data_IF_660592169227
#
_entry.id   IF_660592169227
#
_cell.length_a   1.000
_cell.length_b   1.000
_cell.length_c   1.000
_cell.angle_alpha   90.00
_cell.angle_beta   90.00
_cell.angle_gamma   90.00
#
_symmetry.space_group_name_H-M   'P 1'
#
loop_
_entity.id
_entity.type
_entity.pdbx_description
1 polymer ?
#
# COMPACT_ATOMS: atom_id res chain seq x y z
N UNK A 1 -8.16 7.46 -16.75
CA UNK A 1 -8.07 8.90 -16.64
C UNK A 1 -9.04 9.46 -17.75
N UNK A 2 -9.73 10.50 -17.58
CA UNK A 2 -10.45 11.49 -18.51
C UNK A 2 -9.91 12.89 -18.46
N UNK A 3 -9.45 13.37 -20.32
CA UNK A 3 -8.66 14.62 -20.28
C UNK A 3 -10.12 15.52 -20.17
N UNK A 4 -9.55 17.03 -19.65
CA UNK A 4 -10.92 17.98 -19.41
C UNK A 4 -10.46 19.18 -20.42
N UNK A 5 -11.06 19.98 -21.06
CA UNK A 5 -11.13 21.07 -21.70
C UNK A 5 -11.17 22.08 -20.92
N UNK A 6 -10.51 22.01 -19.13
CA UNK A 6 -10.17 23.04 -18.46
C UNK A 6 -10.13 24.54 -19.11
N UNK A 7 -10.34 25.62 -18.95
CA UNK A 7 -9.20 26.77 -19.05
C UNK A 7 -8.43 27.02 -18.34
N UNK A 8 -7.50 27.93 -18.44
CA UNK A 8 -6.56 28.94 -17.28
C UNK A 8 -7.37 29.32 -16.11
N UNK A 9 -8.33 29.91 -16.53
CA UNK A 9 -8.60 30.88 -15.50
C UNK A 9 -9.56 29.90 -14.58
N UNK A 10 -10.02 28.63 -15.32
CA UNK A 10 -10.82 27.82 -14.44
C UNK A 10 -9.96 26.36 -13.46
N UNK A 11 -8.19 26.59 -13.49
CA UNK A 11 -7.51 25.74 -13.21
C UNK A 11 -7.70 25.14 -11.86
N UNK A 12 -7.79 26.85 -10.81
CA UNK A 12 -7.66 26.30 -9.33
C UNK A 12 -9.03 25.56 -8.87
N UNK A 13 -10.23 25.73 -9.95
CA UNK A 13 -11.68 24.96 -9.25
C UNK A 13 -11.48 23.38 -9.88
N UNK A 14 -10.61 23.27 -11.04
CA UNK A 14 -10.28 21.72 -11.57
C UNK A 14 -9.75 21.36 -10.78
N UNK A 15 -8.61 21.68 -9.73
CA UNK A 15 -7.28 21.33 -9.14
C UNK A 15 -8.20 21.14 -7.46
N UNK A 16 -8.84 21.99 -7.52
CA UNK A 16 -10.12 21.90 -5.75
C UNK A 16 -10.55 20.59 -6.00
N UNK A 17 -11.32 20.11 -7.39
CA UNK A 17 -11.85 18.63 -7.61
C UNK A 17 -11.39 17.72 -7.34
N UNK A 18 -9.96 17.98 -7.86
CA UNK A 18 -8.76 16.86 -7.44
C UNK A 18 -8.28 16.42 -9.01
N UNK A 19 -8.45 17.64 -9.90
CA UNK A 19 -8.18 17.32 -11.87
C UNK A 19 -6.47 17.43 -11.15
N UNK A 20 -5.59 17.10 -11.96
CA UNK A 20 -4.66 17.05 -12.30
C UNK A 20 -3.82 17.36 -13.83
N UNK A 21 -2.92 18.00 -14.35
CA UNK A 21 -2.59 18.69 -14.94
C UNK A 21 -1.15 17.58 -15.53
N UNK A 22 -1.41 17.36 -16.98
CA UNK A 22 -0.45 16.78 -17.88
C UNK A 22 0.33 17.27 -18.29
N UNK A 23 1.38 17.19 -18.17
CA UNK A 23 2.69 17.95 -18.81
C UNK A 23 3.08 17.94 -20.15
N UNK A 24 2.68 16.67 -20.54
CA UNK A 24 3.10 16.11 -21.74
C UNK A 24 1.66 16.69 -22.86
N UNK A 25 0.62 16.42 -22.48
CA UNK A 25 -0.53 16.92 -22.89
C UNK A 25 -1.00 18.02 -23.34
N UNK A 26 -0.36 18.88 -22.03
CA UNK A 26 -0.74 20.06 -21.48
C UNK A 26 -2.43 20.16 -21.54
N UNK A 27 -2.68 19.07 -20.69
CA UNK A 27 -4.25 19.38 -20.29
C UNK A 27 -4.33 19.00 -19.05
N UNK A 28 -5.84 19.48 -18.66
CA UNK A 28 -6.40 18.93 -17.14
C UNK A 28 -6.59 17.58 -17.41
N UNK A 29 -6.63 16.87 -16.49
CA UNK A 29 -7.18 15.47 -16.23
C UNK A 29 -7.78 15.13 -15.26
N UNK A 30 -8.84 14.23 -15.54
CA UNK A 30 -9.45 13.58 -13.98
C UNK A 30 -8.65 12.38 -14.07
N UNK A 31 -7.56 12.17 -12.59
CA UNK A 31 -7.00 11.45 -12.21
C UNK A 31 -8.12 10.02 -12.13
N UNK A 32 -7.51 8.71 -12.09
CA UNK A 32 -8.38 7.45 -11.52
C UNK A 32 -8.47 7.42 -9.80
N UNK A 33 -9.71 7.09 -10.06
CA UNK A 33 -9.72 7.12 -8.51
C UNK A 33 -10.82 8.83 -8.05
N UNK A 34 -11.09 9.68 -8.49
CA UNK A 34 -11.67 10.72 -8.89
C UNK A 34 -13.00 10.72 -9.74
N UNK A 35 -14.00 11.34 -9.18
CA UNK A 35 -15.64 11.08 -9.47
C UNK A 35 -15.25 11.97 -10.79
N UNK A 36 -15.70 11.51 -11.91
CA UNK A 36 -15.47 12.25 -13.61
C UNK A 36 -16.84 12.88 -13.40
N UNK A 37 -17.68 13.21 -12.65
CA UNK A 37 -19.20 13.42 -13.12
C UNK A 37 -19.06 14.75 -12.39
N UNK A 38 -17.92 15.35 -11.45
CA UNK A 38 -18.01 16.40 -10.66
C UNK A 38 -17.37 17.14 -11.64
N UNK A 39 -16.49 17.07 -12.60
CA UNK A 39 -15.88 17.54 -14.12
C UNK A 39 -16.67 17.70 -15.22
N UNK A 40 -18.42 17.19 -15.19
CA UNK A 40 -18.62 17.36 -16.56
C UNK A 40 -18.98 18.81 -17.00
N UNK A 41 -18.40 19.52 -16.52
CA UNK A 41 -18.51 20.76 -17.02
C UNK A 41 -17.07 21.05 -18.20
N UNK A 42 -16.19 20.42 -17.96
CA UNK A 42 -14.81 20.12 -18.49
C UNK A 42 -14.70 19.20 -19.60
N UNK A 43 -15.89 18.29 -19.66
CA UNK A 43 -15.72 16.73 -20.54
C UNK A 43 -16.53 17.12 -21.55
N UNK A 44 -16.05 16.83 -22.72
CA UNK A 44 -17.09 16.78 -23.97
C UNK A 44 -18.56 15.80 -23.35
N UNK A 45 -19.43 16.64 -24.17
CA UNK A 45 -21.05 15.91 -24.06
C UNK A 45 -21.12 14.69 -24.53
N UNK A 46 -20.40 14.14 -25.25
CA UNK A 46 -20.80 12.65 -26.01
C UNK A 46 -19.87 11.38 -25.63
N UNK A 47 -19.07 12.27 -24.39
CA UNK A 47 -18.06 11.13 -23.39
C UNK A 47 -18.90 10.36 -22.25
N UNK A 48 -20.51 9.95 -22.11
CA UNK A 48 -20.60 9.95 -21.25
C UNK A 48 -20.72 8.21 -20.83
N UNK A 49 -19.79 7.86 -22.40
CA UNK A 49 -19.69 6.02 -21.88
C UNK A 49 -18.49 6.44 -21.02
N UNK A 50 -17.49 7.19 -21.48
CA UNK A 50 -16.21 7.66 -20.73
C UNK A 50 -15.92 7.20 -19.45
N UNK A 51 -17.56 8.22 -19.06
CA UNK A 51 -17.36 8.94 -17.69
C UNK A 51 -18.00 7.52 -16.66
N UNK A 52 -18.84 7.01 -17.30
CA UNK A 52 -19.36 6.00 -16.83
C UNK A 52 -18.50 4.42 -16.89
N UNK A 53 -17.71 4.66 -17.52
CA UNK A 53 -16.17 3.36 -17.54
C UNK A 53 -15.52 4.07 -15.67
N UNK A 54 -14.59 5.10 -16.38
CA UNK A 54 -14.00 5.40 -15.30
C UNK A 54 -14.90 5.94 -13.58
N UNK A 55 -16.22 6.03 -13.66
CA UNK A 55 -16.64 6.31 -12.65
C UNK A 55 -17.30 4.55 -12.30
N UNK A 56 -16.84 4.00 -13.54
CA UNK A 56 -16.67 2.21 -13.06
C UNK A 56 -15.53 1.88 -12.22
N UNK A 57 -14.61 2.66 -12.51
CA UNK A 57 -13.60 2.58 -12.19
C UNK A 57 -13.32 3.31 -10.40
N UNK A 58 -14.36 4.29 -10.19
CA UNK A 58 -14.75 4.71 -9.13
C UNK A 58 -15.48 3.75 -7.85
N UNK A 59 -15.53 2.24 -8.46
CA UNK A 59 -16.51 1.70 -7.96
C UNK A 59 -15.37 0.38 -7.29
N UNK A 60 -14.21 -0.30 -7.94
CA UNK A 60 -13.16 -0.63 -7.59
C UNK A 60 -12.76 -0.14 -6.68
N UNK A 61 -12.54 -1.05 -5.32
CA UNK A 61 -11.89 -0.18 -3.81
C UNK A 61 -10.30 -0.77 -4.29
N UNK A 62 -9.46 -0.04 -3.96
CA UNK A 62 -7.82 -0.09 -3.73
C UNK A 62 -7.48 -0.08 -2.74
N UNK A 63 -6.95 -1.60 -2.35
CA UNK A 63 -6.52 -1.87 -0.65
C UNK A 63 -5.33 -1.58 -0.70
N UNK A 64 -4.40 -0.86 -0.12
CA UNK A 64 -3.09 -1.48 0.13
C UNK A 64 -2.65 -2.32 0.84
N UNK A 65 -1.60 -3.03 0.91
CA UNK A 65 -1.19 -4.33 1.32
C UNK A 65 -1.14 -3.86 2.89
N UNK A 66 0.05 -2.69 3.41
CA UNK A 66 -0.53 -2.86 4.98
C UNK A 66 -1.56 -1.57 5.64
N UNK A 67 -2.67 -1.90 4.51
CA UNK A 67 -3.90 -1.35 5.39
C UNK A 67 -5.17 -2.47 5.79
N UNK A 68 -4.57 -4.12 5.28
CA UNK A 68 -4.76 -4.53 5.72
C UNK A 68 -4.21 -5.74 6.76
N UNK A 69 -3.24 -5.27 7.64
CA UNK A 69 -2.88 -5.72 9.04
C UNK A 69 -3.17 -4.82 9.63
N UNK A 70 -3.12 -3.60 9.81
CA UNK A 70 -2.78 -2.14 10.66
C UNK A 70 -4.35 -1.25 10.95
N UNK A 71 -4.44 -1.23 9.63
CA UNK A 71 -5.75 0.29 10.15
C UNK A 71 -7.04 -0.53 9.95
N UNK A 72 -7.22 -2.11 9.03
CA UNK A 72 -8.74 -2.35 9.70
C UNK A 72 -8.74 -3.01 11.10
N UNK A 73 -7.36 -3.79 11.67
CA UNK A 73 -7.40 -4.51 12.94
C UNK A 73 -7.44 -3.33 13.94
N UNK A 74 -7.01 -1.87 14.14
CA UNK A 74 -6.89 -1.26 14.68
C UNK A 74 -8.34 -0.78 14.95
N UNK A 75 -9.33 -0.40 14.10
CA UNK A 75 -10.90 0.29 14.25
C UNK A 75 -11.67 0.16 12.87
N UNK A 76 -12.70 -0.74 12.84
CA UNK A 76 -12.97 -0.25 11.76
C UNK A 76 -13.90 1.12 10.99
N UNK A 77 -14.43 1.87 12.29
CA UNK A 77 -14.96 3.15 12.19
C UNK A 77 -14.05 4.23 11.71
N UNK A 78 -12.29 3.93 12.48
CA UNK A 78 -11.24 4.78 11.76
C UNK A 78 -10.87 4.86 10.32
N UNK A 79 -10.99 3.31 9.93
CA UNK A 79 -10.44 2.64 8.65
C UNK A 79 -11.57 3.39 7.81
N UNK A 80 -12.79 3.00 8.18
CA UNK A 80 -14.10 3.18 7.23
C UNK A 80 -13.76 4.92 6.94
N UNK A 81 -13.83 6.37 8.23
CA UNK A 81 -13.34 7.38 8.07
C UNK A 81 -12.13 7.69 7.04
N UNK A 82 -11.05 7.43 7.13
CA UNK A 82 -9.72 7.39 6.35
C UNK A 82 -10.03 7.29 5.12
N UNK A 83 -10.71 5.74 4.84
CA UNK A 83 -10.79 5.14 3.19
C UNK A 83 -12.00 6.36 2.64
N UNK A 84 -13.03 6.39 3.14
CA UNK A 84 -14.61 6.80 2.24
C UNK A 84 -14.10 8.16 2.86
N UNK A 85 -14.02 9.06 3.63
CA UNK A 85 -14.16 9.75 4.25
C UNK A 85 -13.11 10.91 4.07
N UNK A 86 -11.95 10.51 3.71
CA UNK A 86 -10.57 11.34 4.27
C UNK A 86 -10.09 11.76 5.43
N UNK A 87 -11.09 11.05 6.29
CA UNK A 87 -11.06 11.65 7.73
C UNK A 87 -9.91 10.77 8.37
N UNK A 88 -9.11 10.97 9.05
CA UNK A 88 -8.05 10.55 9.91
C UNK A 88 -7.20 11.51 10.65
N UNK A 89 -6.35 11.21 11.69
CA UNK A 89 -5.43 11.80 12.58
C UNK A 89 -3.66 11.69 11.44
N UNK A 90 -3.46 12.78 11.24
CA UNK A 90 -2.23 13.01 10.57
C UNK A 90 -0.81 12.63 11.10
N UNK A 91 -0.87 11.52 12.20
CA UNK A 91 -0.05 10.94 12.81
C UNK A 91 0.86 10.14 12.27
N UNK A 92 1.80 10.95 11.60
CA UNK A 92 3.03 9.85 11.17
C UNK A 92 3.90 10.37 11.93
N UNK A 93 5.23 8.83 10.99
CA UNK A 93 6.26 8.80 12.01
C UNK A 93 7.47 10.19 10.90
N UNK A 94 8.22 10.55 12.49
CA UNK A 94 9.34 11.63 11.29
C UNK A 94 10.29 10.46 10.15
N UNK A 95 10.21 11.82 9.16
CA UNK A 95 10.47 11.46 8.53
C UNK A 95 12.00 10.66 8.10
N UNK A 96 12.65 10.54 9.19
CA UNK A 96 13.99 10.04 9.03
C UNK A 96 13.43 8.55 9.30
N UNK A 97 12.46 7.95 9.62
CA UNK A 97 12.34 6.67 9.19
C UNK A 97 11.98 6.09 7.76
N UNK A 98 11.77 6.64 7.33
CA UNK A 98 11.26 6.58 5.56
C UNK A 98 12.45 6.47 5.09
N UNK A 99 13.58 7.80 5.62
CA UNK A 99 15.37 7.32 4.71
C UNK A 99 15.91 6.30 5.50
N UNK A 100 15.31 5.94 6.51
CA UNK A 100 16.46 4.71 7.22
C UNK A 100 15.68 3.72 6.43
N UNK A 101 14.50 3.16 5.93
CA UNK A 101 14.21 2.21 4.96
C UNK A 101 14.48 2.41 3.27
N UNK A 102 15.16 3.58 2.77
CA UNK A 102 15.25 3.87 1.62
C UNK A 102 16.94 3.34 1.58
N UNK A 103 17.92 3.75 2.74
CA UNK A 103 19.20 3.48 3.02
C UNK A 103 19.64 1.81 3.21
N UNK A 104 18.19 1.05 3.71
CA UNK A 104 18.49 -0.15 4.06
C UNK A 104 18.19 -0.61 3.07
N UNK A 105 17.08 -0.93 1.73
CA UNK A 105 17.06 -1.02 0.78
C UNK A 105 18.14 -1.23 -0.44
N UNK A 106 18.95 0.09 -0.36
CA UNK A 106 19.83 0.17 -0.98
C UNK A 106 21.11 -0.45 -0.71
N UNK A 107 21.37 -0.81 0.65
CA UNK A 107 22.55 -1.53 1.11
C UNK A 107 22.11 -3.07 0.74
N UNK A 108 21.08 -3.52 0.96
CA UNK A 108 21.04 -5.32 0.32
C UNK A 108 20.50 -5.17 -1.00
N UNK A 109 20.25 -4.48 -2.08
CA UNK A 109 19.31 -4.96 -3.23
C UNK A 109 20.62 -5.55 -3.99
N UNK A 110 21.69 -5.22 -3.76
CA UNK A 110 22.78 -5.66 -4.68
C UNK A 110 23.41 -7.20 -3.83
N UNK A 111 23.34 -7.31 -2.84
CA UNK A 111 23.58 -8.87 -2.43
C UNK A 111 22.65 -9.85 -2.59
N UNK A 112 22.81 -11.16 -2.16
CA UNK A 112 22.60 -12.31 -2.49
C UNK A 112 21.81 -13.09 -1.44
N UNK A 113 21.16 -13.87 -1.07
CA UNK A 113 20.05 -14.35 0.18
C UNK A 113 21.14 -15.09 1.33
N UNK A 114 22.35 -15.72 0.54
CA UNK A 114 23.31 -15.79 1.47
C UNK A 114 24.11 -14.74 2.53
N UNK A 115 23.36 -13.63 2.84
CA UNK A 115 23.63 -12.46 3.33
C UNK A 115 22.74 -12.52 3.87
N UNK A 116 21.38 -12.57 3.64
CA UNK A 116 20.25 -12.40 4.85
C UNK A 116 20.28 -13.60 5.32
N UNK A 117 20.33 -14.73 5.20
CA UNK A 117 20.26 -15.84 5.98
C UNK A 117 19.92 -17.30 5.71
N UNK A 118 21.08 -18.06 5.97
CA UNK A 118 21.44 -19.43 5.37
C UNK A 118 19.98 -20.81 4.97
N UNK A 119 18.90 -19.74 6.08
CA UNK A 119 17.60 -20.58 5.77
C UNK A 119 16.98 -20.19 4.27
N UNK A 120 17.29 -19.07 3.52
CA UNK A 120 17.04 -18.94 2.31
C UNK A 120 17.42 -20.02 0.97
N UNK A 121 16.96 -20.49 0.18
CA UNK A 121 17.65 -20.96 -1.05
C UNK A 121 17.87 -19.54 -1.71
N UNK A 122 19.25 -20.03 -2.89
CA UNK A 122 20.33 -19.35 -2.98
C UNK A 122 19.31 -18.66 -4.53
N UNK A 123 19.40 -17.33 -4.50
CA UNK A 123 18.55 -16.09 -5.27
C UNK A 123 19.31 -15.01 -5.20
N UNK A 124 18.39 -14.04 -5.97
CA UNK A 124 19.00 -12.72 -6.23
C UNK A 124 18.25 -11.55 -5.45
N UNK A 125 18.14 -10.59 -5.54
CA UNK A 125 17.20 -9.71 -5.46
C UNK A 125 16.55 -8.93 -6.64
N UNK A 126 15.69 -9.07 -6.92
CA UNK A 126 14.99 -7.80 -8.35
C UNK A 126 15.44 -6.27 -8.40
N UNK A 127 15.99 -6.31 -9.20
CA UNK A 127 16.56 -4.60 -9.25
C UNK A 127 15.36 -3.85 -9.88
N UNK A 128 15.18 -2.07 -9.29
CA UNK A 128 14.77 -1.09 -9.48
C UNK A 128 14.31 -1.30 -11.40
N UNK A 129 15.35 -1.61 -11.90
CA UNK A 129 15.00 -1.66 -14.04
C UNK A 129 14.07 -2.73 -13.77
N UNK A 130 13.83 -3.70 -13.37
CA UNK A 130 13.15 -5.16 -13.38
C UNK A 130 11.64 -5.06 -12.50
N UNK A 131 11.24 -3.98 -11.41
CA UNK A 131 9.94 -4.04 -10.88
C UNK A 131 9.93 -2.40 -10.99
N UNK A 132 8.35 -2.15 -11.07
CA UNK A 132 7.77 -0.98 -10.85
C UNK A 132 7.82 -0.27 -9.55
N UNK A 133 8.17 0.96 -9.02
CA UNK A 133 8.14 1.01 -7.80
C UNK A 133 6.65 1.15 -7.13
N UNK A 134 5.49 1.01 -7.89
CA UNK A 134 4.46 0.64 -7.37
C UNK A 134 3.37 -0.20 -8.41
N UNK A 135 3.53 -0.84 -7.44
CA UNK A 135 2.63 -2.63 -8.56
C UNK A 135 1.22 -2.88 -7.83
N UNK A 136 0.56 -3.05 -8.65
CA UNK A 136 -1.02 -3.21 -8.75
C UNK A 136 -1.68 -4.75 -9.12
N UNK A 137 -2.60 -5.59 -8.47
CA UNK A 137 -2.94 -6.25 -8.78
C UNK A 137 -4.28 -6.46 -9.96
N UNK A 138 -4.01 -7.73 -11.18
CA UNK A 138 -5.56 -7.35 -12.10
C UNK A 138 -6.78 -7.03 -11.27
N UNK A 139 -7.96 -7.24 -11.93
CA UNK A 139 -9.46 -7.35 -10.78
C UNK A 139 -9.59 -8.71 -10.31
N UNK A 140 -9.37 -8.53 -8.83
CA UNK A 140 -9.49 -9.31 -8.08
C UNK A 140 -11.28 -9.66 -7.57
N UNK A 141 -11.88 -10.30 -6.98
CA UNK A 141 -12.79 -10.90 -6.36
C UNK A 141 -12.81 -11.45 -5.02
N UNK A 142 -13.79 -10.97 -4.17
CA UNK A 142 -13.82 -10.97 -3.38
C UNK A 142 -15.03 -12.16 -2.67
N UNK A 143 -15.52 -13.04 -1.59
CA UNK A 143 -15.87 -13.62 -1.13
C UNK A 143 -17.42 -12.91 -1.89
N UNK A 144 -17.62 -12.53 -1.56
CA UNK A 144 -19.17 -11.94 -2.16
C UNK A 144 -19.09 -11.50 -3.68
N UNK A 145 -18.14 -11.57 -4.51
CA UNK A 145 -18.15 -11.74 -5.47
C UNK A 145 -17.86 -10.02 -5.82
N UNK A 146 -17.52 -9.17 -5.56
CA UNK A 146 -17.07 -7.82 -5.69
C UNK A 146 -15.68 -7.81 -6.20
N UNK A 147 -15.33 -6.62 -6.73
CA UNK A 147 -14.47 -6.23 -7.61
C UNK A 147 -13.32 -5.41 -6.92
N UNK A 148 -12.31 -6.13 -6.33
CA UNK A 148 -10.67 -4.86 -5.69
C UNK A 148 -9.75 -4.95 -6.86
N UNK A 149 -8.89 -4.19 -6.13
CA UNK A 149 -7.19 -4.10 -6.57
C UNK A 149 -6.20 -4.27 -4.80
N UNK A 150 -5.56 -5.04 -4.95
CA UNK A 150 -4.42 -4.77 -4.06
C UNK A 150 -3.25 -3.69 -4.87
N UNK A 151 -2.69 -2.52 -4.53
CA UNK A 151 -1.78 -2.08 -5.03
C UNK A 151 -0.64 -1.21 -3.87
N UNK A 152 0.51 -1.67 -3.74
CA UNK A 152 1.65 -1.51 -2.61
C UNK A 152 2.82 -1.19 -3.41
N UNK A 153 3.56 -0.90 -2.65
CA UNK A 153 5.01 -1.06 -3.05
C UNK A 153 6.02 -2.12 -1.95
N UNK A 154 6.12 -3.38 -3.11
CA UNK A 154 7.01 -4.27 -2.00
C UNK A 154 8.24 -3.56 -1.80
N UNK A 155 9.12 -4.03 -0.73
CA UNK A 155 10.48 -3.46 -0.27
C UNK A 155 11.64 -4.79 -0.89
N UNK A 156 11.76 -5.86 -0.61
CA UNK A 156 12.37 -6.67 -1.22
C UNK A 156 11.63 -8.15 -2.41
N UNK A 157 11.85 -8.16 -3.36
CA UNK A 157 11.36 -9.46 -3.98
C UNK A 157 12.61 -10.54 -5.08
N UNK A 158 12.65 -11.45 -4.61
CA UNK A 158 13.94 -12.56 -4.80
C UNK A 158 13.06 -13.07 -6.12
N UNK A 159 13.86 -13.52 -6.41
CA UNK A 159 14.14 -14.59 -7.70
C UNK A 159 15.22 -15.42 -7.03
N UNK A 160 14.69 -17.12 -6.79
CA UNK A 160 15.79 -18.22 -6.54
C UNK A 160 15.83 -18.93 -7.83
N UNK A 161 17.22 -19.51 -7.95
CA UNK A 161 18.00 -20.32 -9.16
C UNK A 161 16.75 -21.18 -9.42
N UNK A 162 15.94 -21.72 -8.88
CA UNK A 162 14.98 -22.62 -9.33
C UNK A 162 13.44 -22.12 -10.01
N UNK A 163 13.53 -20.66 -10.41
CA UNK A 163 12.89 -19.70 -10.62
C UNK A 163 11.54 -19.80 -9.77
N UNK A 164 11.24 -19.92 -8.18
CA UNK A 164 10.42 -19.28 -7.38
C UNK A 164 10.60 -17.89 -7.16
N UNK A 165 9.38 -17.78 -6.30
CA UNK A 165 10.20 -16.11 -6.12
C UNK A 165 9.97 -16.19 -4.49
N UNK A 166 10.38 -14.99 -3.68
CA UNK A 166 10.26 -14.57 -2.25
C UNK A 166 9.96 -12.98 -1.97
N UNK A 167 9.37 -12.60 -1.07
CA UNK A 167 9.18 -11.23 -0.98
C UNK A 167 9.71 -11.77 0.49
N UNK A 168 10.05 -10.01 0.56
CA UNK A 168 10.52 -9.82 1.89
C UNK A 168 10.75 -8.22 2.68
N UNK A 169 9.98 -7.94 3.33
CA UNK A 169 9.63 -6.87 3.74
C UNK A 169 10.05 -6.28 4.97
N UNK A 170 10.89 -5.05 5.39
CA UNK A 170 11.47 -4.56 5.77
C UNK A 170 11.41 -3.53 7.42
N UNK A 171 12.10 -3.93 8.44
CA UNK A 171 11.09 -3.57 9.61
C UNK A 171 11.81 -3.02 10.77
N UNK A 172 11.99 -1.69 11.06
CA UNK A 172 12.72 -1.46 11.95
C UNK A 172 12.09 -1.59 13.17
N UNK A 173 12.65 -2.52 14.09
CA UNK A 173 11.22 -3.21 15.12
C UNK A 173 12.55 -4.37 16.43
N UNK A 174 12.20 -4.44 17.06
CA UNK A 174 12.74 -5.37 18.23
C UNK A 174 12.56 -6.81 17.75
N UNK A 175 13.28 -7.41 17.24
CA UNK A 175 13.50 -9.11 16.68
C UNK A 175 12.27 -9.76 17.81
N UNK A 176 11.82 -10.67 17.04
CA UNK A 176 10.52 -11.41 17.38
C UNK A 176 10.27 -12.60 16.55
N UNK A 177 10.49 -13.43 16.89
CA UNK A 177 9.66 -14.65 16.09
C UNK A 177 8.19 -15.01 15.78
N UNK A 178 7.39 -14.18 16.25
CA UNK A 178 6.04 -13.98 15.82
C UNK A 178 5.74 -12.68 14.78
N UNK A 179 7.36 -12.00 14.01
CA UNK A 179 6.93 -11.00 13.70
C UNK A 179 6.12 -10.97 12.67
N UNK A 180 6.06 -12.44 11.39
CA UNK A 180 5.99 -12.17 10.72
C UNK A 180 4.22 -12.59 10.87
N UNK A 181 3.57 -12.88 11.65
CA UNK A 181 2.26 -12.87 11.83
C UNK A 181 1.49 -11.59 11.79
N UNK A 182 2.29 -10.63 12.33
CA UNK A 182 1.99 -9.02 12.18
C UNK A 182 1.48 -8.56 11.07
N UNK A 183 2.42 -9.01 10.08
CA UNK A 183 2.30 -8.66 8.92
C UNK A 183 2.10 -9.39 7.39
N UNK A 184 1.23 -10.97 7.83
CA UNK A 184 0.78 -11.46 6.97
C UNK A 184 -0.17 -11.31 5.98
N UNK A 185 -1.30 -10.48 6.22
CA UNK A 185 -1.60 -10.13 4.94
C UNK A 185 -1.09 -9.34 4.32
N UNK A 186 -0.32 -8.41 4.44
CA UNK A 186 1.05 -7.45 3.91
C UNK A 186 1.72 -8.36 3.03
N UNK A 187 2.08 -9.78 3.54
CA UNK A 187 3.08 -10.28 2.93
C UNK A 187 2.34 -11.02 1.59
N UNK A 188 1.24 -11.45 2.01
CA UNK A 188 0.25 -12.12 1.14
C UNK A 188 -0.44 -11.48 -0.13
N UNK A 189 -0.64 -10.16 0.79
CA UNK A 189 -1.09 -9.48 -0.53
C UNK A 189 -0.32 -9.00 -1.70
N UNK A 190 1.60 -9.13 -1.31
CA UNK A 190 2.02 -8.77 -2.23
C UNK A 190 2.50 -10.06 -3.21
N UNK A 191 2.36 -11.12 -2.44
CA UNK A 191 2.67 -12.42 -3.32
C UNK A 191 0.99 -12.53 -4.06
N UNK A 192 0.01 -11.76 -3.69
CA UNK A 192 -1.47 -12.17 -4.84
C UNK A 192 -1.42 -11.45 -5.82
N UNK A 193 -0.47 -9.65 -5.58
CA UNK A 193 -0.36 -9.26 -6.54
C UNK A 193 0.84 -9.54 -7.46
N UNK A 194 1.75 -10.43 -7.69
CA UNK A 194 2.60 -10.48 -8.39
C UNK A 194 2.03 -11.98 -9.33
N UNK A 195 1.57 -13.01 -8.74
CA UNK A 195 0.77 -14.18 -9.21
C UNK A 195 -0.34 -13.39 -9.95
N UNK A 196 -0.37 -12.07 -9.97
CA UNK A 196 -2.33 -11.96 -10.55
C UNK A 196 -1.91 -10.46 -11.03
N UNK A 197 -0.76 -10.17 -11.46
CA UNK A 197 -0.22 -8.63 -12.13
C UNK A 197 -1.41 -8.08 -12.77
N UNK A 198 -1.40 -6.52 -12.41
CA UNK A 198 -2.16 -5.30 -13.37
C UNK A 198 -0.99 -4.58 -13.89
N UNK A 199 -2.03 -3.53 -13.66
CA UNK A 199 -1.08 -1.65 -14.39
C UNK A 199 -1.50 -0.61 -13.26
N UNK A 200 -0.18 0.15 -13.46
CA UNK A 200 -0.91 1.63 -13.11
C UNK A 200 -0.49 2.14 -14.12
N UNK A 201 -1.16 3.54 -14.49
CA UNK A 201 -0.57 4.80 -15.65
C UNK A 201 -0.29 3.57 -17.06
N UNK A 202 -0.63 2.39 -17.54
CA UNK A 202 -0.03 1.57 -18.05
C UNK A 202 1.57 0.88 -17.88
N UNK A 203 1.94 1.34 -17.23
CA UNK A 203 3.23 0.87 -16.41
C UNK A 203 2.70 -0.87 -15.80
N UNK A 204 3.15 -2.26 -16.61
CA UNK A 204 2.71 -3.48 -15.88
C UNK A 204 3.41 -4.07 -14.53
N UNK A 205 2.48 -4.61 -13.90
CA UNK A 205 3.09 -5.32 -13.04
C UNK A 205 4.15 -6.71 -13.60
N UNK A 206 5.52 -6.84 -13.32
CA UNK A 206 5.56 -8.52 -13.47
C UNK A 206 4.74 -9.98 -12.80
N UNK A 207 4.57 -10.77 -13.78
CA UNK A 207 3.90 -11.69 -13.01
C UNK A 207 5.50 -12.86 -12.72
N UNK A 208 5.23 -13.04 -11.22
CA UNK A 208 6.05 -13.58 -10.67
C UNK A 208 5.25 -14.95 -10.30
N UNK A 209 5.33 -15.79 -10.39
CA UNK A 209 4.50 -16.93 -9.87
C UNK A 209 5.72 -18.52 -10.34
N UNK A 210 5.45 -19.50 -9.16
CA UNK A 210 4.93 -19.22 -7.88
C UNK A 210 5.46 -18.14 -7.01
N UNK A 211 5.49 -17.40 -5.55
CA UNK A 211 5.70 -17.27 -4.83
C UNK A 211 6.22 -18.13 -3.44
N UNK A 212 6.61 -18.20 -3.28
CA UNK A 212 7.02 -19.72 -1.80
C UNK A 212 7.33 -19.38 -0.55
N UNK A 213 8.19 -17.71 -1.16
CA UNK A 213 8.63 -17.45 0.87
C UNK A 213 8.03 -16.08 0.49
N UNK A 214 7.67 -15.97 1.59
CA UNK A 214 7.54 -14.52 2.30
C UNK A 214 7.71 -14.25 3.78
N UNK A 215 8.50 -13.33 4.18
CA UNK A 215 9.08 -12.70 5.36
C UNK A 215 9.28 -11.69 5.73
N UNK A 216 9.85 -11.46 6.82
CA UNK A 216 10.12 -10.16 7.82
C UNK A 216 11.30 -10.25 7.84
N UNK A 217 12.19 -9.24 7.40
CA UNK A 217 13.94 -8.63 7.89
C UNK A 217 13.74 -7.29 9.26
N UNK A 218 14.17 -7.95 9.68
CA UNK A 218 14.03 -7.07 11.40
C UNK A 218 15.67 -6.88 11.78
N UNK A 219 15.11 -5.28 11.69
CA UNK A 219 16.57 -4.40 12.54
C UNK A 219 16.17 -3.73 13.77
N UNK A 220 17.14 -4.27 14.68
CA UNK A 220 16.88 -4.17 16.10
C UNK A 220 17.95 -3.13 16.47
N UNK A 221 17.44 -1.98 16.61
CA UNK A 221 18.69 -0.58 16.56
C UNK A 221 19.48 -1.21 18.40
N UNK A 222 21.03 -1.78 18.44
CA UNK A 222 21.27 -2.09 19.65
C UNK A 222 22.46 -1.17 20.34
N UNK A 223 23.32 -0.72 19.39
CA UNK A 223 24.23 0.30 20.15
C UNK A 223 24.50 1.75 18.51
N UNK A 224 25.06 2.76 19.32
CA UNK A 224 25.60 3.91 18.77
C UNK A 224 27.01 3.81 18.94
N UNK A 225 28.05 3.92 17.59
CA UNK A 225 29.48 4.50 17.95
C UNK A 225 29.80 5.03 17.45
N UNK A 226 30.84 5.76 17.83
CA UNK A 226 31.18 7.18 17.44
C UNK A 226 32.44 7.03 16.40
N UNK A 227 32.15 7.38 15.35
CA UNK A 227 33.07 6.86 13.83
C UNK A 227 34.80 8.49 14.01
N UNK A 228 33.83 9.74 14.29
CA UNK A 228 35.21 10.67 14.13
C UNK A 228 34.30 11.97 14.66
N UNK A 229 33.94 11.99 15.88
CA UNK A 229 33.34 13.38 16.55
C UNK A 229 31.75 13.79 15.86
N UNK A 230 31.20 14.16 14.82
CA UNK A 230 30.42 14.61 13.91
C UNK A 230 29.62 13.65 13.38
N UNK A 231 30.51 12.28 13.36
CA UNK A 231 30.04 10.97 12.97
C UNK A 231 29.77 10.02 13.52
N UNK A 232 28.53 8.89 13.70
CA UNK A 232 28.93 7.94 14.22
C UNK A 232 27.95 6.83 13.09
N UNK A 233 28.42 5.36 13.82
CA UNK A 233 27.71 4.30 13.48
C UNK A 233 26.67 3.78 14.40
N UNK A 234 25.69 3.88 13.38
CA UNK A 234 24.27 2.66 13.95
C UNK A 234 24.71 0.70 13.97
N UNK A 235 24.95 0.40 14.90
CA UNK A 235 24.94 -1.32 15.04
C UNK A 235 23.38 -1.55 15.51
N UNK A 236 22.88 -2.76 14.42
CA UNK A 236 21.53 -3.25 14.22
C UNK A 236 21.77 -4.80 14.66
N UNK A 237 20.97 -5.54 15.46
CA UNK A 237 20.83 -7.05 15.31
C UNK A 237 20.44 -6.99 13.94
N UNK A 238 19.82 -7.93 13.48
CA UNK A 238 19.68 -8.26 12.29
C UNK A 238 18.73 -9.47 12.28
N UNK A 239 17.59 -9.88 12.46
CA UNK A 239 16.52 -11.06 12.72
C UNK A 239 15.88 -11.50 11.30
N UNK A 240 15.57 -12.84 10.79
CA UNK A 240 14.55 -12.92 9.66
C UNK A 240 13.78 -14.15 10.31
N UNK A 241 12.67 -13.27 10.14
CA UNK A 241 11.27 -14.38 10.37
C UNK A 241 10.43 -15.29 9.13
N UNK A 242 9.97 -16.19 8.78
CA UNK A 242 9.42 -16.52 7.83
C UNK A 242 7.96 -16.58 8.33
N UNK A 243 6.74 -16.08 7.18
CA UNK A 243 5.67 -17.25 7.47
C UNK A 243 5.57 -18.02 7.05
N UNK A 244 4.94 -19.11 7.49
CA UNK A 244 5.19 -20.73 7.89
C UNK A 244 4.20 -21.21 6.49
N UNK A 245 3.10 -20.24 6.45
CA UNK A 245 2.18 -21.01 5.10
C UNK A 245 1.58 -19.57 4.57
N UNK A 246 1.51 -19.80 3.69
CA UNK A 246 0.75 -18.82 2.32
C UNK A 246 -0.61 -18.71 3.18
N UNK A 247 -1.69 -17.90 3.05
CA UNK A 247 -2.90 -17.60 3.53
C UNK A 247 -3.71 -16.97 3.03
N UNK A 248 -3.82 -17.08 1.48
CA UNK A 248 -4.75 -16.44 0.62
C UNK A 248 -6.13 -16.46 0.87
N UNK A 249 -6.84 -17.36 1.47
CA UNK A 249 -8.20 -17.47 1.76
C UNK A 249 -8.43 -16.44 2.63
N UNK A 250 -7.49 -16.66 3.35
CA UNK A 250 -7.65 -15.44 5.17
C UNK A 250 -7.43 -14.26 4.70
N UNK A 251 -6.70 -14.09 3.38
CA UNK A 251 -6.36 -12.43 2.60
C UNK A 251 -7.84 -12.30 1.96
N UNK A 252 -8.36 -13.52 1.64
CA UNK A 252 -9.77 -12.48 0.85
C UNK A 252 -10.74 -12.94 1.81
N UNK A 253 -10.80 -13.52 2.45
CA UNK A 253 -11.67 -12.76 4.21
C UNK A 253 -11.90 -11.54 4.58
N UNK A 254 -9.97 -10.94 4.73
CA UNK A 254 -9.89 -9.42 5.26
C UNK A 254 -10.28 -8.57 4.64
N UNK A 255 -10.07 -9.11 2.83
CA UNK A 255 -10.67 -8.15 2.14
C UNK A 255 -12.20 -8.07 1.48
N UNK A 256 -13.09 -9.48 2.60
CA UNK A 256 -14.16 -9.27 2.02
C UNK A 256 -14.95 -8.48 3.82
N UNK A 257 -14.06 -8.65 4.54
CA UNK A 257 -14.23 -7.62 5.80
C UNK A 257 -14.11 -5.94 5.83
N UNK A 258 -12.95 -5.96 4.89
CA UNK A 258 -12.66 -3.93 4.14
C UNK A 258 -13.54 -3.75 3.36
N UNK A 259 -14.07 -4.71 2.37
CA UNK A 259 -15.02 -4.28 1.46
C UNK A 259 -16.48 -3.92 2.32
N UNK A 260 -16.81 -4.86 2.92
CA UNK A 260 -18.29 -4.63 3.91
C UNK A 260 -18.50 -3.21 4.90
N UNK A 261 -17.04 -3.17 5.46
CA UNK A 261 -17.23 -1.51 6.23
C UNK A 261 -16.99 -0.71 4.86
N UNK A 262 -16.25 -0.69 3.88
CA UNK A 262 -16.21 0.48 3.07
C UNK A 262 -17.53 0.57 2.44
N UNK A 263 -18.29 -0.02 2.45
CA UNK A 263 -19.71 -0.06 1.70
C UNK A 263 -20.68 0.28 2.47
N UNK A 264 -20.65 0.24 3.77
CA UNK A 264 -21.86 0.90 4.68
C UNK A 264 -22.30 2.13 4.37
N UNK A 265 -23.95 2.37 4.44
CA UNK A 265 -23.85 4.09 4.10
C UNK A 265 -23.68 4.88 5.37
N UNK A 266 -23.21 4.61 6.16
CA UNK A 266 -23.17 5.20 7.57
C UNK A 266 -21.30 4.07 8.49
N UNK A 267 -20.73 5.39 8.78
CA UNK A 267 -19.70 5.12 9.64
C UNK A 267 -20.16 3.70 10.95
N UNK A 268 -19.34 3.23 10.94
CA UNK A 268 -19.82 1.89 12.42
C UNK A 268 -19.47 2.62 13.31
N UNK A 269 -20.10 2.36 14.71
CA UNK A 269 -20.26 2.58 15.90
C UNK A 269 -18.83 2.99 16.68
N UNK A 270 -18.51 4.17 17.48
CA UNK A 270 -17.24 4.52 17.86
C UNK A 270 -16.90 3.36 18.39
N UNK A 271 -15.60 3.11 18.63
CA UNK A 271 -14.70 2.02 19.11
C UNK A 271 -14.39 2.53 20.54
N UNK A 272 -14.92 2.27 21.66
CA UNK A 272 -14.42 3.33 22.86
C UNK A 272 -12.78 2.83 23.70
N UNK A 273 -12.23 0.95 22.70
CA UNK A 273 -10.98 1.02 22.68
C UNK A 273 -9.97 1.47 21.98
N UNK A 274 -10.60 2.23 20.91
CA UNK A 274 -9.37 3.25 19.60
C UNK A 274 -10.06 4.65 20.49
N UNK A 275 -8.20 4.73 20.43
CA UNK A 275 -7.88 6.43 21.10
C UNK A 275 -8.25 7.35 19.96
N UNK A 276 -8.21 7.31 18.68
CA UNK A 276 -8.67 8.48 17.95
C UNK A 276 -10.51 8.31 18.24
N UNK A 277 -11.16 7.63 18.45
CA UNK A 277 -12.69 7.43 18.42
C UNK A 277 -12.61 8.05 19.67
N UNK A 278 -12.10 7.54 20.86
CA UNK A 278 -12.02 8.47 22.54
C UNK A 278 -11.57 9.60 22.89
N UNK A 279 -10.80 10.44 21.63
CA UNK A 279 -10.41 11.55 21.57
C UNK A 279 -11.82 12.47 20.66
N UNK A 280 -12.09 12.21 19.72
CA UNK A 280 -13.46 12.23 19.49
C UNK A 280 -14.34 12.79 20.12
N UNK A 281 -15.54 11.45 20.68
CA UNK A 281 -15.90 11.16 21.73
C UNK A 281 -16.29 12.69 22.66
N UNK A 282 -14.35 12.56 23.61
CA UNK A 282 -14.00 13.68 24.23
C UNK A 282 -14.31 14.87 23.86
N UNK A 283 -14.11 15.14 22.90
CA UNK A 283 -13.92 16.51 22.03
C UNK A 283 -15.60 16.72 21.43
N UNK A 284 -16.45 16.06 21.51
CA UNK A 284 -17.77 16.24 21.46
C UNK A 284 -18.72 16.51 22.31
N UNK A 285 -18.17 16.13 23.38
CA UNK A 285 -19.08 16.86 24.78
C UNK A 285 -18.78 18.04 25.43
N UNK A 286 -16.97 18.61 24.54
CA UNK A 286 -17.01 20.14 25.04
C UNK A 286 -18.06 21.15 24.17
N UNK A 287 -18.84 20.48 22.75
CA UNK A 287 -19.30 21.21 22.45
C UNK A 287 -20.87 21.69 22.52
N UNK A 288 -20.75 21.68 24.21
CA UNK A 288 -22.74 21.93 24.38
C UNK A 288 -22.47 23.25 24.80
#
# INVERSE_FOLDING_TARGET
>A
MILLNCPFNEKDECKALGGKWDVERKKWYVPDGIDASSFQKWIESDKKEEILAHNKIKKVIELSPSSLDFQINKCHRCFYLSKKLGIQTNNFPPPVFNQLDLIQKDFFIDKDTSFISEKLPKGRFLQDNELPKKISSSLLKDNKGRDFKLVGIPDLVIEFEDKTYGIIDFKTTKISEKKADFYKFQLEAYATIFENPGEINSIKTPLLSPVVKLAILQFDPLKIENKNGMNCNFIFDMGYVELENRIYEKLIDRVTLALDILQMNEPPVINENCNDCAFFKKQSQLII
#
